data_IF_644333589973
#
_entry.id   IF_644333589973
#
_cell.length_a   1.000
_cell.length_b   1.000
_cell.length_c   1.000
_cell.angle_alpha   90.00
_cell.angle_beta   90.00
_cell.angle_gamma   90.00
#
_symmetry.space_group_name_H-M   'P 1'
#
loop_
_entity.id
_entity.type
_entity.pdbx_description
1 polymer ?
#
# COMPACT_ATOMS: atom_id res chain seq x y z
N UNK A 1 -31.13 19.68 -19.40
CA UNK A 1 -29.89 19.85 -18.71
C UNK A 1 -29.51 18.29 -18.59
N UNK A 2 -27.87 18.39 -18.64
CA UNK A 2 -26.75 17.04 -18.89
C UNK A 2 -26.45 16.34 -18.05
N UNK A 3 -27.47 15.33 -17.69
CA UNK A 3 -26.98 14.59 -15.67
C UNK A 3 -25.98 13.40 -16.35
N UNK A 4 -24.88 13.82 -15.87
CA UNK A 4 -23.38 12.95 -15.82
C UNK A 4 -23.72 11.84 -14.89
N UNK A 5 -24.15 10.23 -15.57
CA UNK A 5 -24.92 9.31 -14.83
C UNK A 5 -23.49 8.39 -14.16
N UNK A 6 -22.27 8.77 -13.80
CA UNK A 6 -21.49 7.85 -13.29
C UNK A 6 -19.91 8.78 -14.06
N UNK A 7 -19.29 9.44 -13.34
CA UNK A 7 -18.02 9.71 -13.53
C UNK A 7 -16.71 8.42 -12.79
N UNK A 8 -16.42 6.95 -12.93
CA UNK A 8 -15.66 6.88 -12.73
C UNK A 8 -14.18 7.68 -13.01
N UNK A 9 -13.72 8.47 -12.05
CA UNK A 9 -12.30 8.69 -12.38
C UNK A 9 -11.03 7.70 -11.30
N UNK A 10 -10.10 7.31 -12.23
CA UNK A 10 -9.62 5.78 -12.14
C UNK A 10 -8.06 6.64 -11.80
N UNK A 11 -8.08 7.64 -10.66
CA UNK A 11 -6.97 8.31 -10.42
C UNK A 11 -5.83 7.36 -9.48
N UNK A 12 -4.40 7.50 -10.34
CA UNK A 12 -3.65 6.30 -9.43
C UNK A 12 -3.60 6.64 -8.18
N UNK A 13 -3.27 5.61 -6.90
CA UNK A 13 -3.39 5.42 -5.66
C UNK A 13 -2.05 6.35 -5.06
N UNK A 14 -1.23 6.38 -5.68
CA UNK A 14 0.19 7.02 -5.68
C UNK A 14 -0.64 8.87 -5.64
N UNK A 15 -0.91 9.27 -6.74
CA UNK A 15 -1.64 10.58 -6.60
C UNK A 15 -2.29 10.91 -5.61
N UNK A 16 -3.68 10.41 -5.01
CA UNK A 16 -4.35 10.89 -4.33
C UNK A 16 -3.24 10.58 -2.71
N UNK A 17 -2.40 9.64 -2.64
CA UNK A 17 -1.38 10.21 -1.58
C UNK A 17 -0.31 10.99 -1.63
N UNK A 18 -0.18 11.82 -2.87
CA UNK A 18 0.50 12.94 -3.11
C UNK A 18 -0.32 14.26 -2.55
N UNK A 19 -1.74 13.97 -2.97
CA UNK A 19 -2.80 15.07 -2.45
C UNK A 19 -3.21 15.14 -1.41
N UNK A 20 -2.92 14.29 -0.58
CA UNK A 20 -3.46 14.48 1.02
C UNK A 20 -2.46 14.41 1.99
N UNK A 21 -2.75 15.76 2.76
CA UNK A 21 -1.72 16.49 3.44
C UNK A 21 -1.17 16.03 4.39
N UNK A 22 -1.78 14.29 4.97
CA UNK A 22 -1.34 13.82 6.19
C UNK A 22 -0.12 12.37 5.09
N UNK A 23 0.22 12.48 4.11
CA UNK A 23 0.78 11.86 3.04
C UNK A 23 2.09 12.04 2.40
N UNK A 24 0.96 13.87 1.68
CA UNK A 24 2.17 14.80 0.93
C UNK A 24 3.82 14.52 1.31
N UNK A 25 4.15 14.69 2.40
CA UNK A 25 5.58 15.38 2.72
C UNK A 25 6.06 13.77 2.72
N UNK A 26 5.63 12.76 3.32
CA UNK A 26 6.59 11.24 3.07
C UNK A 26 6.16 10.61 1.47
N UNK A 27 5.28 11.02 0.65
CA UNK A 27 5.32 10.87 -1.06
C UNK A 27 6.52 11.57 -1.52
N UNK A 28 6.15 13.40 -0.91
CA UNK A 28 7.64 13.50 -1.77
C UNK A 28 8.92 13.36 -1.21
N UNK A 29 9.34 12.97 -0.12
CA UNK A 29 10.29 12.49 0.05
C UNK A 29 11.14 11.17 -0.10
N UNK A 30 10.03 10.67 -0.29
CA UNK A 30 10.06 9.19 -0.86
C UNK A 30 10.47 9.46 -2.63
N UNK A 31 9.93 10.49 -3.52
CA UNK A 31 10.12 10.60 -4.89
C UNK A 31 11.22 11.41 -4.80
N UNK A 32 11.35 12.41 -4.17
CA UNK A 32 12.97 12.66 -3.91
C UNK A 32 14.41 12.28 -4.15
N UNK A 33 14.39 11.12 -3.52
CA UNK A 33 15.56 10.25 -3.20
C UNK A 33 16.06 10.45 -2.01
N UNK A 34 15.67 11.72 -1.61
CA UNK A 34 16.15 12.35 -0.31
C UNK A 34 16.16 10.88 0.83
N UNK A 35 15.48 10.53 0.81
CA UNK A 35 16.13 9.16 1.83
C UNK A 35 17.24 8.33 1.35
N UNK A 36 18.28 8.28 1.72
CA UNK A 36 19.40 7.23 1.21
C UNK A 36 18.79 6.28 1.79
N UNK A 37 18.91 5.43 0.74
CA UNK A 37 18.46 3.81 1.39
C UNK A 37 19.09 3.59 2.41
N UNK A 38 18.14 2.73 3.30
CA UNK A 38 18.51 2.80 4.46
C UNK A 38 19.70 1.48 4.42
N UNK A 39 21.64 2.46 4.53
CA UNK A 39 22.79 2.11 4.48
C UNK A 39 22.61 0.27 4.27
N UNK A 40 22.74 -0.19 3.33
CA UNK A 40 23.03 -1.69 2.76
C UNK A 40 22.64 -2.38 4.14
N UNK A 41 21.47 -2.17 4.47
CA UNK A 41 20.86 -2.75 5.52
C UNK A 41 20.10 -4.15 5.27
N UNK A 42 20.23 -5.20 5.12
CA UNK A 42 19.41 -6.71 4.73
C UNK A 42 18.78 -6.11 6.15
N UNK A 43 17.46 -5.62 5.64
CA UNK A 43 16.11 -6.06 6.60
C UNK A 43 15.49 -7.67 6.26
N UNK A 44 15.35 -8.10 7.30
CA UNK A 44 14.63 -9.74 7.22
C UNK A 44 13.18 -9.57 6.28
N UNK A 45 12.86 -9.91 5.16
CA UNK A 45 11.85 -10.20 5.33
C UNK A 45 10.45 -11.79 5.56
N UNK A 46 9.75 -11.07 5.41
CA UNK A 46 8.66 -12.75 6.42
C UNK A 46 8.49 -13.39 4.56
N UNK A 47 8.44 -14.19 4.47
CA UNK A 47 8.18 -15.41 3.34
C UNK A 47 7.38 -14.63 1.99
N UNK A 48 6.45 -14.19 2.63
CA UNK A 48 5.16 -13.71 2.31
C UNK A 48 5.61 -12.50 1.34
N UNK A 49 6.57 -11.77 1.86
CA UNK A 49 6.86 -10.41 1.39
C UNK A 49 7.60 -10.92 0.29
N UNK A 50 8.63 -11.86 0.80
CA UNK A 50 9.52 -11.91 -0.40
C UNK A 50 9.03 -13.26 -1.25
N UNK A 51 8.31 -13.79 -0.97
CA UNK A 51 7.78 -14.33 -2.55
C UNK A 51 6.71 -13.12 -3.32
N UNK A 52 6.10 -12.32 -2.68
CA UNK A 52 5.59 -11.56 -3.98
C UNK A 52 6.79 -10.17 -4.54
N UNK A 53 8.17 -9.66 -3.98
CA UNK A 53 8.69 -9.01 -4.70
C UNK A 53 9.50 -10.54 -5.84
N UNK A 54 9.76 -11.67 -5.46
CA UNK A 54 10.38 -12.91 -6.04
C UNK A 54 9.00 -13.11 -7.21
N UNK A 55 7.71 -13.01 -7.52
CA UNK A 55 6.84 -13.21 -7.91
C UNK A 55 6.76 -14.82 -7.89
N UNK A 56 6.95 -15.19 -6.42
CA UNK A 56 6.54 -16.34 -6.35
C UNK A 56 5.33 -17.01 -5.76
N UNK A 57 4.74 -18.11 -6.03
CA UNK A 57 3.53 -17.88 -4.62
C UNK A 57 4.06 -18.21 -3.49
N UNK A 58 3.31 -17.90 -2.63
CA UNK A 58 3.89 -17.57 -0.86
C UNK A 58 3.33 -19.12 -0.71
N UNK A 59 3.74 -19.64 0.34
CA UNK A 59 2.88 -20.72 1.04
C UNK A 59 1.46 -20.59 1.92
N UNK A 60 0.32 -21.32 1.39
CA UNK A 60 -0.72 -21.38 1.53
C UNK A 60 -0.88 -21.51 3.22
N UNK A 61 -1.12 -20.49 3.92
CA UNK A 61 -1.49 -20.79 5.45
C UNK A 61 -3.07 -21.13 5.79
N UNK A 62 -3.15 -22.17 6.92
CA UNK A 62 -4.12 -22.40 7.10
C UNK A 62 -5.13 -20.94 7.34
N UNK A 63 -6.55 -21.17 7.14
CA UNK A 63 -7.20 -20.14 6.85
C UNK A 63 -7.48 -19.87 8.55
N UNK A 64 -7.89 -19.12 9.73
CA UNK A 64 -7.88 -18.95 10.69
C UNK A 64 -9.64 -19.58 10.60
N UNK A 65 -10.31 -19.19 9.92
CA UNK A 65 -11.64 -19.19 9.97
C UNK A 65 -12.44 -18.04 10.27
N UNK A 66 -14.02 -17.97 10.51
CA UNK A 66 -14.54 -16.50 10.65
C UNK A 66 -14.36 -16.04 11.94
N UNK A 67 -13.94 -14.83 12.32
CA UNK A 67 -13.60 -14.36 13.26
C UNK A 67 -14.56 -13.12 13.39
N UNK A 68 -15.10 -12.69 14.37
CA UNK A 68 -16.07 -11.52 15.12
C UNK A 68 -14.90 -10.07 15.23
N UNK A 69 -15.17 -9.12 14.42
CA UNK A 69 -14.21 -8.01 15.32
C UNK A 69 -15.20 -6.84 16.00
N UNK A 70 -14.43 -7.12 17.40
CA UNK A 70 -15.26 -6.11 18.18
C UNK A 70 -15.56 -4.35 18.07
N UNK A 71 -16.75 -4.28 17.50
CA UNK A 71 -16.58 -2.60 17.46
C UNK A 71 -17.03 -1.54 18.55
N UNK A 72 -16.14 -0.80 18.76
CA UNK A 72 -16.62 0.33 20.28
C UNK A 72 -17.15 1.46 19.27
N UNK A 73 -18.20 2.13 19.53
CA UNK A 73 -19.12 3.41 19.14
C UNK A 73 -18.32 4.38 20.09
#
# INVERSE_FOLDING_TARGET
MKMLHDLQINIPFAEVLEQMPVYAKFMKELMTKKRKPLDDDTVEMTEECSAIIQKKLPQKKKDPGSFTIPCSI
#
